data_IF_194513473682
#
_entry.id   IF_194513473682
#
_cell.length_a   1.000
_cell.length_b   1.000
_cell.length_c   1.000
_cell.angle_alpha   90.00
_cell.angle_beta   90.00
_cell.angle_gamma   90.00
#
_symmetry.space_group_name_H-M   'P 1'
#
loop_
_entity.id
_entity.type
_entity.pdbx_description
1 polymer ?
#
# COMPACT_ATOMS: atom_id res chain seq x y z
N UNK A 1 26.89 25.29 50.24
CA UNK A 1 26.35 25.25 49.33
C UNK A 1 26.25 24.20 48.46
N UNK A 2 25.32 23.55 48.69
CA UNK A 2 25.12 21.62 48.05
C UNK A 2 25.68 21.20 46.93
N UNK A 3 26.04 20.04 47.02
CA UNK A 3 25.48 18.82 47.14
C UNK A 3 25.06 18.31 46.65
N UNK A 4 24.71 16.86 45.63
CA UNK A 4 25.75 15.68 45.84
C UNK A 4 25.15 14.98 46.06
N UNK A 5 24.74 13.62 45.59
CA UNK A 5 24.59 12.35 45.84
C UNK A 5 22.97 11.59 46.14
N UNK A 6 22.09 11.07 45.55
CA UNK A 6 21.92 9.74 45.58
C UNK A 6 21.22 8.71 46.40
N UNK A 7 20.38 7.69 46.16
CA UNK A 7 19.87 6.87 46.60
C UNK A 7 18.18 7.26 47.59
N UNK A 8 17.32 6.44 47.70
CA UNK A 8 16.88 4.90 47.50
C UNK A 8 15.71 4.54 48.18
N UNK A 9 14.88 3.78 47.98
CA UNK A 9 13.99 2.94 48.52
C UNK A 9 13.12 3.69 49.58
N UNK A 10 11.49 3.43 49.55
CA UNK A 10 10.80 2.54 50.51
C UNK A 10 9.67 2.14 49.46
N UNK A 11 9.35 0.63 49.36
CA UNK A 11 8.50 -0.60 50.07
C UNK A 11 7.46 0.08 50.37
N UNK A 12 6.10 -0.01 50.12
CA UNK A 12 5.35 -1.69 49.72
C UNK A 12 3.93 -1.65 49.79
N UNK A 13 3.10 -2.33 49.62
CA UNK A 13 1.94 -3.11 49.78
C UNK A 13 1.13 -2.76 48.50
N UNK A 14 1.08 -3.78 47.17
CA UNK A 14 0.59 -5.46 48.10
C UNK A 14 -0.65 -5.51 49.04
N UNK A 15 -2.11 -6.16 47.82
CA UNK A 15 -2.43 -6.88 48.40
C UNK A 15 -3.79 -7.03 46.96
N UNK A 16 -3.81 -8.32 46.40
CA UNK A 16 -4.65 -9.03 45.93
C UNK A 16 -4.51 -10.37 47.02
N UNK A 17 -6.11 -10.60 47.37
CA UNK A 17 -6.06 -11.92 46.67
C UNK A 17 -7.78 -12.20 46.26
N UNK A 18 -8.67 -13.08 45.99
CA UNK A 18 -8.57 -14.24 45.54
C UNK A 18 -9.72 -14.83 44.66
N UNK A 19 -9.63 -15.75 44.08
CA UNK A 19 -10.87 -16.43 43.14
C UNK A 19 -11.98 -17.22 44.12
N UNK A 20 -12.87 -17.44 43.59
CA UNK A 20 -13.57 -18.20 44.15
C UNK A 20 -14.47 -19.47 42.59
N UNK A 21 -13.94 -20.18 42.88
CA UNK A 21 -14.27 -21.44 42.03
C UNK A 21 -15.63 -22.36 42.66
N UNK A 22 -16.39 -22.68 42.17
CA UNK A 22 -17.52 -23.91 42.12
C UNK A 22 -17.96 -24.46 41.47
N UNK A 23 -18.18 -25.71 41.46
CA UNK A 23 -18.71 -26.75 40.68
C UNK A 23 -19.05 -27.14 41.91
N UNK A 24 -20.54 -27.97 41.33
CA UNK A 24 -21.20 -29.13 40.57
C UNK A 24 -22.83 -29.62 40.94
N UNK A 25 -23.51 -30.22 39.99
CA UNK A 25 -24.77 -30.17 40.05
C UNK A 25 -25.68 -30.89 38.87
N UNK A 26 -25.84 -31.75 38.71
CA UNK A 26 -26.53 -32.36 37.43
C UNK A 26 -27.91 -32.94 37.47
N UNK A 27 -28.57 -33.14 36.55
CA UNK A 27 -29.33 -33.92 35.97
C UNK A 27 -30.73 -32.67 35.75
N UNK A 28 -31.71 -33.27 34.57
CA UNK A 28 -32.91 -33.05 34.38
C UNK A 28 -33.43 -33.20 32.96
N UNK A 29 -33.41 -34.67 31.90
CA UNK A 29 -33.89 -35.10 30.99
C UNK A 29 -35.43 -34.41 30.47
N UNK A 30 -35.50 -34.27 29.62
CA UNK A 30 -37.13 -34.58 28.46
C UNK A 30 -36.77 -34.53 27.12
N UNK A 31 -37.45 -35.52 26.33
CA UNK A 31 -36.88 -36.13 25.40
C UNK A 31 -38.39 -35.22 24.35
N UNK A 32 -37.38 -34.77 23.03
CA UNK A 32 -38.48 -34.00 21.80
C UNK A 32 -37.68 -34.17 20.59
N UNK A 33 -38.04 -35.21 20.02
CA UNK A 33 -37.93 -35.52 18.60
C UNK A 33 -37.68 -34.37 17.71
N UNK A 34 -36.72 -34.73 17.12
CA UNK A 34 -36.61 -34.59 15.01
C UNK A 34 -36.70 -33.26 14.85
N UNK A 35 -35.46 -31.93 14.40
CA UNK A 35 -35.24 -32.08 12.82
C UNK A 35 -33.68 -31.20 12.51
N UNK A 36 -32.84 -32.19 12.61
CA UNK A 36 -31.59 -31.87 12.20
C UNK A 36 -31.72 -30.76 10.76
N UNK A 37 -31.66 -29.67 10.90
CA UNK A 37 -31.32 -28.94 9.83
C UNK A 37 -30.24 -28.18 9.82
N UNK A 38 -29.06 -28.56 9.30
CA UNK A 38 -27.58 -28.00 8.05
C UNK A 38 -27.54 -26.48 9.34
N UNK A 39 -26.27 -27.08 10.01
CA UNK A 39 -25.11 -26.27 10.46
C UNK A 39 -24.40 -25.75 9.36
N UNK A 40 -24.50 -24.82 8.69
CA UNK A 40 -23.63 -24.43 7.51
C UNK A 40 -22.27 -24.05 7.70
N UNK A 41 -21.66 -25.57 8.00
CA UNK A 41 -20.01 -25.33 7.73
C UNK A 41 -19.94 -24.54 6.65
N UNK A 42 -18.61 -23.75 7.06
CA UNK A 42 -18.00 -22.38 5.62
C UNK A 42 -17.78 -23.12 5.04
N UNK A 43 -18.65 -22.88 3.66
CA UNK A 43 -18.09 -23.35 2.05
C UNK A 43 -16.75 -23.35 2.03
N UNK A 44 -15.93 -24.24 1.45
CA UNK A 44 -14.51 -23.94 1.11
C UNK A 44 -14.44 -23.01 0.56
N UNK A 45 -13.62 -21.74 1.20
CA UNK A 45 -13.02 -20.45 0.19
C UNK A 45 -12.84 -20.75 -0.91
N UNK A 46 -13.26 -20.48 -1.81
CA UNK A 46 -13.31 -20.00 -3.70
C UNK A 46 -11.86 -20.23 -3.78
N UNK A 47 -10.70 -20.74 -3.97
CA UNK A 47 -9.85 -20.46 -4.69
C UNK A 47 -9.51 -19.93 -5.53
N UNK A 48 -8.96 -18.46 -5.24
CA UNK A 48 -8.32 -17.38 -6.50
C UNK A 48 -7.56 -17.90 -7.20
N UNK A 49 -8.04 -17.79 -8.43
CA UNK A 49 -6.65 -18.43 -9.62
C UNK A 49 -5.91 -17.01 -10.38
N UNK A 50 -4.83 -16.20 -10.15
CA UNK A 50 -4.60 -15.50 -10.45
C UNK A 50 -4.46 -15.25 -11.57
N UNK A 51 -4.38 -14.50 -12.40
CA UNK A 51 -3.21 -14.41 -13.82
C UNK A 51 -1.73 -14.26 -13.79
N UNK A 52 -1.03 -14.90 -14.61
CA UNK A 52 0.23 -14.19 -14.38
C UNK A 52 0.14 -13.08 -14.39
N UNK A 53 1.54 -12.35 -13.69
CA UNK A 53 2.05 -11.15 -13.63
C UNK A 53 2.92 -10.59 -14.99
N UNK A 54 1.42 -10.57 -15.89
CA UNK A 54 1.43 -10.12 -17.21
C UNK A 54 0.29 -8.57 -17.14
N UNK A 55 0.24 -7.46 -16.99
CA UNK A 55 -0.38 -6.48 -17.27
C UNK A 55 -1.72 -6.53 -16.25
N UNK A 56 -1.51 -7.02 -15.20
CA UNK A 56 -2.34 -7.44 -13.87
C UNK A 56 -2.59 -5.83 -13.10
N UNK A 57 -3.82 -5.39 -13.05
CA UNK A 57 -3.80 -4.83 -11.63
C UNK A 57 -4.72 -5.32 -10.05
N UNK A 58 -3.48 -4.86 -9.87
CA UNK A 58 -3.25 -5.36 -8.00
C UNK A 58 -4.05 -4.58 -7.15
N UNK A 59 -4.92 -4.66 -5.86
CA UNK A 59 -5.75 -4.21 -4.55
C UNK A 59 -4.51 -3.41 -4.37
N UNK A 60 -3.86 -1.67 -4.14
CA UNK A 60 -2.69 -1.98 -3.46
C UNK A 60 -3.85 -1.64 -2.01
N UNK A 61 -3.27 -2.46 -0.47
CA UNK A 61 -3.51 -1.85 0.72
C UNK A 61 -1.83 -1.20 1.05
N UNK A 62 -2.31 0.19 1.16
CA UNK A 62 -1.50 1.04 1.14
C UNK A 62 -1.28 1.18 3.01
N UNK A 63 0.10 1.32 3.43
CA UNK A 63 0.58 1.84 4.51
C UNK A 63 0.23 0.57 5.52
N UNK A 64 -0.64 -0.06 6.19
CA UNK A 64 -0.76 -0.79 6.88
C UNK A 64 -1.52 -2.40 6.28
N UNK A 65 -0.68 -3.48 6.27
CA UNK A 65 -0.77 -4.55 5.87
C UNK A 65 -2.07 -5.07 6.52
N UNK A 66 -2.09 -4.68 7.93
CA UNK A 66 -3.33 -5.51 8.59
C UNK A 66 -4.38 -5.22 7.96
N UNK A 67 -4.81 -4.13 6.92
CA UNK A 67 -6.05 -3.63 6.47
C UNK A 67 -6.30 -4.75 5.17
N UNK A 68 -5.85 -5.65 4.86
CA UNK A 68 -6.22 -6.45 4.13
C UNK A 68 -6.98 -7.20 3.93
N UNK A 69 -8.26 -7.08 3.46
CA UNK A 69 -9.72 -7.48 3.66
C UNK A 69 -10.16 -8.54 2.63
N UNK A 70 -10.50 -9.59 2.68
CA UNK A 70 -10.80 -10.47 1.65
C UNK A 70 -12.28 -10.28 1.30
N UNK A 71 -13.33 -9.75 2.13
CA UNK A 71 -14.20 -9.15 1.77
C UNK A 71 -14.43 -7.90 0.25
N UNK A 72 -13.15 -6.71 0.70
CA UNK A 72 -13.47 -5.95 0.22
C UNK A 72 -12.77 -6.52 -1.54
N UNK A 73 -11.47 -7.23 -1.49
CA UNK A 73 -10.91 -7.71 -2.25
C UNK A 73 -11.56 -8.83 -3.41
N UNK A 74 -12.91 -9.36 -2.81
CA UNK A 74 -13.58 -10.14 -3.76
C UNK A 74 -15.06 -9.55 -3.94
N UNK A 75 -15.08 -8.29 -3.52
CA UNK A 75 -15.61 -7.45 -4.01
C UNK A 75 -15.38 -6.66 -5.11
N UNK A 76 -14.50 -6.67 -4.87
CA UNK A 76 -13.54 -5.27 -5.93
C UNK A 76 -13.09 -6.56 -6.99
N UNK A 77 -13.22 -7.60 -7.39
CA UNK A 77 -12.98 -8.85 -8.20
C UNK A 77 -11.50 -8.84 -8.22
N UNK A 78 -10.60 -8.37 -7.09
CA UNK A 78 -9.13 -8.11 -7.27
C UNK A 78 -8.44 -10.02 -7.39
N UNK A 79 -7.82 -10.09 -8.04
CA UNK A 79 -7.00 -11.40 -8.07
C UNK A 79 -5.68 -11.27 -7.31
N UNK A 80 -5.26 -9.86 -7.08
CA UNK A 80 -3.80 -9.74 -7.11
C UNK A 80 -3.96 -8.27 -6.06
N UNK A 81 -3.12 -8.88 -4.61
CA UNK A 81 -2.91 -7.82 -3.63
C UNK A 81 -1.56 -7.08 -3.47
N UNK A 82 -0.99 -5.81 -3.18
CA UNK A 82 0.00 -5.26 -3.12
C UNK A 82 0.23 -4.53 -1.92
N UNK A 83 1.09 -4.42 -1.04
CA UNK A 83 1.08 -3.56 0.43
C UNK A 83 3.00 -3.75 0.86
N UNK A 84 3.15 -2.82 1.63
CA UNK A 84 4.73 -2.54 1.73
C UNK A 84 5.10 -2.84 3.34
N UNK A 85 5.90 -3.50 3.91
CA UNK A 85 6.52 -3.45 4.84
C UNK A 85 7.78 -2.73 5.35
N UNK A 86 7.78 -2.16 6.45
CA UNK A 86 8.91 -1.20 6.94
C UNK A 86 9.81 -1.97 7.37
N UNK A 87 11.25 -1.79 6.78
CA UNK A 87 12.38 -2.89 6.93
C UNK A 87 13.39 -1.90 8.06
N UNK A 88 12.97 -1.17 9.14
CA UNK A 88 14.84 -0.46 9.29
C UNK A 88 14.83 -0.58 10.96
N UNK A 89 16.05 0.15 11.27
CA UNK A 89 16.30 0.42 12.70
C UNK A 89 15.73 0.16 13.83
N UNK A 90 14.33 0.64 13.52
CA UNK A 90 13.36 0.94 14.60
C UNK A 90 12.04 -0.01 14.18
N UNK A 91 12.35 -0.74 13.26
CA UNK A 91 11.22 -1.65 13.48
C UNK A 91 11.23 -2.64 14.46
N UNK A 92 10.23 -3.70 14.75
CA UNK A 92 10.16 -4.68 15.22
C UNK A 92 11.83 -5.76 15.10
N UNK A 93 12.04 -6.66 15.95
CA UNK A 93 13.57 -7.69 15.24
C UNK A 93 12.93 -8.83 14.51
N UNK A 94 11.49 -8.52 14.76
CA UNK A 94 10.68 -10.08 14.14
C UNK A 94 9.73 -9.46 13.09
N UNK A 95 9.68 -8.98 12.25
CA UNK A 95 9.44 -8.98 11.06
C UNK A 95 8.67 -9.95 10.33
N UNK A 96 9.38 -11.25 10.33
CA UNK A 96 8.71 -12.42 9.70
C UNK A 96 6.84 -12.98 10.67
N UNK A 97 7.00 -12.13 11.66
CA UNK A 97 5.82 -12.54 12.75
C UNK A 97 5.01 -11.37 12.82
N UNK A 98 5.12 -10.41 11.78
CA UNK A 98 4.41 -8.81 11.63
C UNK A 98 2.94 -9.43 11.08
N UNK A 99 1.61 -8.72 11.87
CA UNK A 99 0.10 -9.51 11.47
C UNK A 99 -0.08 -9.43 10.16
N UNK A 100 0.17 -7.99 9.32
CA UNK A 100 0.08 -7.57 8.22
C UNK A 100 1.00 -8.32 7.39
N UNK A 101 1.99 -8.68 7.92
CA UNK A 101 2.66 -9.80 6.62
C UNK A 101 2.00 -11.12 6.24
N UNK A 102 1.42 -11.92 7.82
CA UNK A 102 0.83 -12.70 7.59
C UNK A 102 -0.56 -12.84 6.83
N UNK A 103 -1.19 -11.72 6.79
CA UNK A 103 -2.56 -11.42 6.15
C UNK A 103 -2.15 -11.54 4.82
N UNK A 104 -0.56 -10.95 4.03
CA UNK A 104 -0.67 -10.93 2.97
C UNK A 104 -0.06 -12.50 2.39
N UNK A 105 0.49 -13.34 3.43
CA UNK A 105 0.99 -14.72 3.20
C UNK A 105 -0.44 -15.35 3.11
N UNK A 106 -1.47 -15.34 3.78
CA UNK A 106 -2.83 -16.19 3.67
C UNK A 106 -3.60 -15.18 2.23
N UNK A 107 -3.28 -14.09 2.21
CA UNK A 107 -4.07 -13.99 0.43
C UNK A 107 -2.87 -14.99 -0.32
N UNK A 108 -1.74 -14.93 -0.24
CA UNK A 108 -1.03 -16.31 -1.33
C UNK A 108 -1.60 -17.28 -1.32
N UNK A 109 -2.01 -18.48 -0.11
CA UNK A 109 -1.89 -19.12 0.38
C UNK A 109 -3.48 -19.33 -0.03
N UNK A 110 -4.37 -18.69 -0.18
CA UNK A 110 -5.86 -18.52 -1.15
C UNK A 110 -6.03 -18.28 -2.23
N UNK A 111 -4.67 -17.83 -3.04
CA UNK A 111 -4.38 -18.16 -4.53
C UNK A 111 -5.00 -16.58 -5.01
N UNK A 112 -4.36 -15.41 -4.22
CA UNK A 112 -4.01 -14.47 -4.80
C UNK A 112 -2.76 -14.22 -5.00
N UNK A 113 -2.29 -13.35 -6.48
CA UNK A 113 -1.13 -12.96 -6.79
C UNK A 113 -0.76 -11.89 -5.68
N UNK A 114 0.22 -11.60 -5.27
CA UNK A 114 1.57 -10.94 -4.14
C UNK A 114 2.24 -10.27 -4.62
N UNK A 115 2.39 -9.21 -4.54
CA UNK A 115 3.31 -8.10 -4.09
C UNK A 115 3.68 -7.11 -3.14
N UNK A 116 4.93 -7.43 -2.62
CA UNK A 116 5.06 -6.78 -1.49
C UNK A 116 6.51 -5.80 -1.37
N UNK A 117 6.45 -4.70 -1.46
CA UNK A 117 7.22 -3.30 -1.04
C UNK A 117 8.01 -3.67 0.26
N UNK A 118 9.56 -3.27 0.17
CA UNK A 118 10.03 -3.46 1.29
C UNK A 118 10.55 -1.79 1.69
N UNK A 119 10.11 -0.94 2.21
CA UNK A 119 10.25 0.54 2.77
C UNK A 119 11.42 0.43 3.90
N UNK A 120 12.20 1.48 3.49
CA UNK A 120 13.54 1.78 4.17
C UNK A 120 13.51 3.20 4.61
N UNK A 121 12.95 3.91 5.88
CA UNK A 121 12.60 5.02 6.37
C UNK A 121 13.99 5.71 7.03
N UNK A 122 14.33 6.12 6.34
CA UNK A 122 15.95 6.44 6.61
C UNK A 122 15.70 8.61 6.67
N UNK A 123 14.42 9.39 7.14
CA UNK A 123 14.45 10.50 6.44
C UNK A 123 15.10 11.30 7.70
N UNK A 124 15.23 10.93 8.59
CA UNK A 124 16.19 11.57 9.76
C UNK A 124 17.40 11.10 10.42
N UNK A 125 17.79 9.98 9.32
CA UNK A 125 18.78 9.05 10.21
C UNK A 125 19.86 8.27 8.95
N UNK A 126 21.07 8.60 8.63
CA UNK A 126 21.74 8.49 8.26
C UNK A 126 21.66 7.17 7.06
N UNK A 127 22.06 6.54 5.99
CA UNK A 127 22.16 5.57 5.30
C UNK A 127 22.56 4.48 5.60
N UNK A 128 22.91 3.37 6.27
CA UNK A 128 24.16 2.29 6.76
C UNK A 128 24.83 2.19 5.44
N UNK A 129 26.21 2.17 5.89
CA UNK A 129 27.30 2.09 4.67
C UNK A 129 27.70 0.82 4.61
N UNK A 130 27.50 -0.37 3.58
CA UNK A 130 27.80 -1.43 3.51
C UNK A 130 28.92 -1.96 3.79
N UNK A 131 29.01 -2.89 4.75
CA UNK A 131 29.94 -3.59 6.06
C UNK A 131 30.28 -3.03 6.83
N UNK A 132 29.70 -2.03 7.42
CA UNK A 132 29.13 -1.35 9.02
C UNK A 132 28.65 -2.71 9.87
N UNK A 133 28.09 -2.17 11.14
CA UNK A 133 27.63 -3.45 11.91
C UNK A 133 26.10 -2.80 11.57
N UNK A 134 25.57 -1.04 11.52
CA UNK A 134 24.13 -0.85 11.45
C UNK A 134 23.74 -1.20 9.94
N UNK A 135 24.77 -1.40 8.71
CA UNK A 135 23.90 -2.32 7.83
C UNK A 135 24.03 -3.92 8.01
N UNK A 136 24.56 -4.88 8.72
CA UNK A 136 24.47 -5.54 9.14
C UNK A 136 23.31 -6.21 10.22
N UNK A 137 22.87 -4.93 10.92
CA UNK A 137 21.62 -5.24 11.83
C UNK A 137 19.85 -5.39 10.58
N UNK A 138 20.47 -4.23 9.17
CA UNK A 138 19.17 -4.11 8.40
C UNK A 138 19.19 -5.34 7.83
N UNK A 139 20.50 -5.77 7.57
CA UNK A 139 20.52 -6.84 6.67
C UNK A 139 20.00 -8.11 7.27
N UNK A 140 20.30 -8.30 8.79
CA UNK A 140 19.84 -9.19 9.55
C UNK A 140 18.00 -9.25 9.30
N UNK A 141 17.37 -8.08 9.59
CA UNK A 141 16.21 -7.58 9.55
C UNK A 141 15.40 -7.68 8.28
N UNK A 142 16.25 -8.12 7.22
CA UNK A 142 15.86 -8.31 5.98
C UNK A 142 15.64 -10.07 6.11
N UNK A 143 16.84 -10.29 6.36
CA UNK A 143 16.93 -12.14 6.44
C UNK A 143 15.23 -12.94 7.20
N UNK A 144 15.45 -12.13 7.91
CA UNK A 144 13.88 -12.48 9.04
C UNK A 144 12.06 -12.12 7.61
N UNK A 145 12.70 -11.02 7.04
CA UNK A 145 11.21 -10.88 5.98
C UNK A 145 11.45 -11.81 5.01
N UNK A 146 12.58 -12.10 4.44
CA UNK A 146 13.24 -12.94 3.63
C UNK A 146 12.96 -14.51 3.75
N UNK A 147 12.55 -15.10 5.07
CA UNK A 147 12.85 -16.36 5.17
C UNK A 147 11.24 -16.93 5.49
N UNK A 148 10.19 -15.74 5.58
CA UNK A 148 8.81 -15.90 5.33
C UNK A 148 8.48 -15.58 3.89
N UNK A 149 8.87 -14.87 3.28
CA UNK A 149 8.43 -14.30 2.10
C UNK A 149 9.09 -15.01 0.90
N UNK A 150 10.48 -15.72 0.80
CA UNK A 150 10.63 -15.49 -0.51
C UNK A 150 10.21 -17.45 -1.17
N UNK A 151 9.80 -17.11 -1.97
CA UNK A 151 9.00 -18.62 -2.80
C UNK A 151 7.79 -18.22 -2.39
N UNK A 152 7.22 -17.61 -1.99
CA UNK A 152 5.89 -17.85 -1.29
C UNK A 152 5.26 -16.16 -2.08
N UNK A 153 5.73 -14.92 -2.13
CA UNK A 153 4.87 -14.09 -2.85
C UNK A 153 5.84 -13.76 -4.19
N UNK A 154 5.05 -13.38 -5.15
CA UNK A 154 5.09 -13.76 -6.90
C UNK A 154 5.96 -12.42 -7.00
N UNK A 155 6.09 -11.33 -6.28
CA UNK A 155 7.09 -10.23 -6.60
C UNK A 155 7.36 -9.18 -5.40
N UNK A 156 8.36 -9.36 -5.20
CA UNK A 156 9.11 -8.56 -3.65
C UNK A 156 10.01 -7.45 -4.45
N UNK A 157 9.95 -5.99 -4.09
CA UNK A 157 10.06 -4.94 -4.31
C UNK A 157 11.15 -4.39 -3.33
N UNK A 158 12.67 -4.22 -3.28
CA UNK A 158 14.17 -3.47 -2.70
C UNK A 158 13.60 -2.19 -2.74
N UNK A 159 12.85 -1.76 -2.02
CA UNK A 159 12.67 -0.41 -2.01
C UNK A 159 10.94 0.16 -2.29
N UNK A 160 11.15 1.32 -1.33
CA UNK A 160 9.21 1.77 -1.25
C UNK A 160 9.74 3.15 -1.54
N UNK A 161 10.01 4.12 -2.28
CA UNK A 161 9.96 5.41 -3.13
C UNK A 161 11.87 5.80 -1.90
N UNK A 162 12.42 4.64 -2.47
CA UNK A 162 13.65 5.27 -1.83
C UNK A 162 14.47 6.27 -1.70
N UNK A 163 14.25 7.16 -2.81
CA UNK A 163 14.75 8.87 -2.69
C UNK A 163 14.12 9.80 -1.86
N UNK A 164 12.33 9.78 -1.78
CA UNK A 164 11.71 10.25 -1.04
C UNK A 164 12.16 10.14 0.66
N UNK A 165 12.14 8.32 0.86
CA UNK A 165 12.35 7.68 2.06
C UNK A 165 13.47 8.07 3.02
N UNK A 166 14.79 8.77 2.13
CA UNK A 166 16.20 9.01 2.00
C UNK A 166 16.26 10.72 2.96
N UNK A 167 16.83 11.13 3.66
CA UNK A 167 17.34 12.37 4.16
C UNK A 167 17.67 12.74 3.16
N UNK A 168 18.00 14.55 3.03
CA UNK A 168 18.53 15.22 1.21
C UNK A 168 19.89 14.94 1.27
N UNK A 169 20.78 14.88 1.90
CA UNK A 169 22.13 14.65 2.10
C UNK A 169 22.59 12.86 1.50
N UNK A 170 22.38 12.07 1.90
CA UNK A 170 22.24 10.83 1.16
C UNK A 170 21.40 10.75 0.04
N UNK A 171 20.71 11.16 -0.19
CA UNK A 171 19.82 10.92 -1.63
C UNK A 171 20.85 11.68 -2.45
N UNK A 172 21.13 12.96 -2.74
CA UNK A 172 22.22 13.48 -3.40
C UNK A 172 23.88 12.56 -3.33
N UNK A 173 24.02 11.73 -2.40
CA UNK A 173 24.97 11.26 -2.76
C UNK A 173 25.28 9.72 -3.32
N UNK A 174 26.03 9.44 -3.48
CA UNK A 174 26.72 7.82 -3.78
C UNK A 174 25.96 7.07 -3.05
N UNK A 175 25.71 7.13 -1.75
CA UNK A 175 25.55 6.47 -0.46
C UNK A 175 23.82 5.70 -0.49
N UNK A 176 23.48 6.55 -1.35
CA UNK A 176 21.39 5.58 -1.87
C UNK A 176 22.04 4.80 -2.72
N UNK A 177 23.10 5.19 -3.53
CA UNK A 177 23.08 3.83 -4.65
C UNK A 177 23.84 2.72 -3.89
N UNK A 178 24.90 2.75 -2.88
CA UNK A 178 25.25 1.72 -2.87
C UNK A 178 24.75 1.01 -1.21
N UNK A 179 23.77 1.70 -0.64
CA UNK A 179 22.76 1.00 0.37
C UNK A 179 21.60 0.05 -0.83
N UNK A 180 20.81 0.67 -1.63
CA UNK A 180 19.94 -0.10 -2.25
C UNK A 180 20.75 -1.33 -3.28
N UNK A 181 22.04 -1.26 -3.52
CA UNK A 181 22.69 -2.07 -4.43
C UNK A 181 23.00 -3.42 -3.35
N UNK A 182 23.45 -2.83 -2.30
CA UNK A 182 24.52 -3.85 -1.08
C UNK A 182 22.62 -4.53 -0.59
N UNK A 183 21.75 -3.94 -0.69
CA UNK A 183 20.37 -5.15 0.12
C UNK A 183 19.79 -5.67 -1.57
N UNK A 184 19.75 -5.34 -2.36
CA UNK A 184 19.09 -6.06 -3.94
C UNK A 184 20.16 -7.16 -4.12
N UNK A 185 21.13 -6.65 -3.91
CA UNK A 185 22.65 -8.03 -4.09
C UNK A 185 22.74 -9.13 -3.05
N UNK A 186 22.17 -8.76 -1.36
CA UNK A 186 21.70 -9.52 -0.49
C UNK A 186 20.26 -10.36 -0.72
N UNK A 187 19.79 -9.86 -1.35
CA UNK A 187 18.01 -10.67 -2.10
C UNK A 187 18.29 -11.40 -3.00
N UNK A 188 18.79 -10.84 -3.92
CA UNK A 188 19.36 -11.96 -5.28
C UNK A 188 20.14 -12.80 -4.70
N UNK A 189 21.17 -13.03 -3.86
CA UNK A 189 21.82 -14.01 -3.30
C UNK A 189 21.01 -14.93 -2.36
N UNK A 190 20.19 -14.22 -1.76
CA UNK A 190 19.23 -15.12 -0.49
C UNK A 190 18.23 -16.35 -1.62
N UNK A 191 17.73 -15.41 -2.83
CA UNK A 191 16.96 -16.31 -3.91
C UNK A 191 17.64 -17.77 -4.37
N UNK A 192 18.43 -16.98 -5.06
CA UNK A 192 19.58 -18.32 -5.03
C UNK A 192 20.16 -19.28 -4.68
N UNK A 193 20.58 -18.92 -3.07
CA UNK A 193 21.05 -20.34 -2.27
C UNK A 193 19.47 -21.18 -1.85
N UNK A 194 18.55 -20.53 -2.11
CA UNK A 194 17.03 -20.88 -1.15
C UNK A 194 16.67 -21.82 -2.70
N UNK A 195 17.14 -21.52 -4.20
CA UNK A 195 16.30 -21.92 -4.88
C UNK A 195 14.82 -21.52 -5.05
N UNK A 196 14.49 -20.56 -4.76
CA UNK A 196 13.36 -19.65 -4.65
C UNK A 196 13.15 -19.11 -6.01
N UNK A 197 12.68 -19.59 -7.03
CA UNK A 197 12.74 -18.84 -8.79
C UNK A 197 11.34 -18.17 -8.54
N UNK A 198 10.26 -18.69 -8.00
CA UNK A 198 8.95 -18.04 -8.27
C UNK A 198 8.57 -16.70 -7.90
N UNK A 199 9.78 -16.26 -6.66
CA UNK A 199 9.67 -15.01 -6.17
C UNK A 199 10.43 -14.19 -7.46
N UNK A 200 10.00 -13.34 -8.10
CA UNK A 200 10.56 -12.10 -8.89
C UNK A 200 11.23 -10.84 -7.68
N UNK A 201 12.44 -10.11 -8.42
CA UNK A 201 12.61 -9.47 -7.67
C UNK A 201 12.90 -7.94 -8.80
N UNK A 202 11.74 -6.55 -7.76
CA UNK A 202 12.44 -5.76 -8.09
C UNK A 202 12.81 -4.56 -7.69
N UNK A 203 13.57 -3.58 -8.20
CA UNK A 203 13.96 -2.53 -7.34
C UNK A 203 13.22 -1.13 -7.92
N UNK A 204 13.11 -0.31 -6.76
CA UNK A 204 12.22 0.59 -6.60
C UNK A 204 11.22 1.03 -5.64
N UNK A 205 9.88 1.64 -5.58
CA UNK A 205 9.52 2.31 -6.67
C UNK A 205 9.81 3.73 -6.50
N UNK A 206 10.55 3.66 -8.23
CA UNK A 206 10.84 5.24 -8.53
C UNK A 206 9.50 6.33 -8.46
N UNK A 207 9.71 7.83 -7.59
CA UNK A 207 9.14 8.73 -7.56
C UNK A 207 9.48 10.08 -8.16
N UNK A 208 8.76 10.82 -8.67
CA UNK A 208 9.44 12.39 -9.73
C UNK A 208 10.04 12.08 -10.90
N UNK A 209 9.76 11.06 -11.98
CA UNK A 209 9.92 10.68 -12.79
C UNK A 209 9.61 11.52 -13.87
N UNK A 210 8.56 11.86 -13.56
CA UNK A 210 7.62 13.42 -14.74
C UNK A 210 8.80 14.57 -14.85
N UNK A 211 9.39 14.70 -13.75
CA UNK A 211 10.03 15.93 -13.89
C UNK A 211 11.83 15.58 -13.67
N UNK A 212 12.29 16.40 -15.02
CA UNK A 212 13.68 16.71 -15.26
C UNK A 212 14.49 16.30 -14.11
N UNK A 213 14.63 17.34 -13.30
CA UNK A 213 15.22 17.21 -12.01
C UNK A 213 15.08 16.10 -10.97
N UNK A 214 13.66 15.79 -11.10
CA UNK A 214 14.23 14.50 -10.62
C UNK A 214 14.71 13.23 -11.13
N UNK A 215 15.14 13.34 -12.35
CA UNK A 215 15.85 12.20 -13.13
C UNK A 215 17.71 12.50 -13.00
N UNK A 216 17.88 12.36 -11.86
CA UNK A 216 19.22 12.81 -10.87
C UNK A 216 20.35 11.64 -11.54
N UNK A 217 21.71 12.24 -11.45
CA UNK A 217 22.77 10.57 -11.81
C UNK A 217 22.12 9.42 -11.07
N UNK A 218 22.34 9.96 -9.60
CA UNK A 218 21.43 8.30 -8.50
C UNK A 218 20.42 7.66 -9.35
N UNK A 219 18.98 8.61 -9.64
CA UNK A 219 18.68 7.60 -10.33
C UNK A 219 18.89 7.05 -11.45
N UNK A 220 19.45 7.56 -12.28
CA UNK A 220 20.01 7.35 -13.71
C UNK A 220 21.12 5.65 -12.80
N UNK A 221 21.53 5.96 -12.21
CA UNK A 221 22.81 4.55 -12.07
C UNK A 221 22.07 3.96 -11.23
N UNK A 222 20.64 4.10 -10.57
CA UNK A 222 19.48 2.98 -9.72
C UNK A 222 18.77 1.98 -10.89
N UNK A 223 18.53 2.81 -12.14
CA UNK A 223 17.96 2.47 -13.54
C UNK A 223 18.99 1.23 -14.23
N UNK A 224 20.04 2.06 -14.19
CA UNK A 224 21.31 1.16 -14.95
C UNK A 224 21.44 -0.07 -14.05
N UNK A 225 21.74 -0.05 -12.86
CA UNK A 225 21.89 -1.17 -12.12
C UNK A 225 20.93 -2.35 -11.77
N UNK A 226 19.59 -1.88 -12.03
CA UNK A 226 18.34 -2.99 -12.05
C UNK A 226 19.00 -3.49 -13.66
N UNK A 227 19.12 -2.74 -14.45
CA UNK A 227 19.08 -3.44 -15.76
C UNK A 227 20.77 -4.39 -15.86
N UNK A 228 21.65 -4.27 -15.52
CA UNK A 228 23.02 -4.73 -15.59
C UNK A 228 22.91 -6.02 -14.38
N UNK A 229 22.08 -6.02 -13.50
CA UNK A 229 22.22 -6.85 -12.44
C UNK A 229 21.05 -7.93 -12.41
N UNK A 230 22.21 -9.31 -12.89
CA UNK A 230 21.47 -10.73 -13.51
C UNK A 230 20.49 -10.65 -11.77
N UNK A 231 19.55 -11.46 -12.45
CA UNK A 231 18.14 -11.88 -11.18
C UNK A 231 17.23 -10.93 -10.79
N UNK A 232 17.44 -9.33 -10.88
CA UNK A 232 16.80 -8.42 -11.24
C UNK A 232 15.54 -8.37 -12.45
N UNK A 233 14.01 -8.62 -12.05
CA UNK A 233 13.44 -9.03 -12.86
C UNK A 233 12.55 -7.46 -13.46
N UNK A 234 13.63 -6.16 -12.84
CA UNK A 234 13.37 -4.64 -13.39
C UNK A 234 13.02 -4.08 -12.39
N UNK A 235 12.06 -2.76 -12.75
CA UNK A 235 11.74 -1.30 -12.02
C UNK A 235 10.68 -1.49 -11.41
N UNK A 236 10.34 -0.89 -10.40
CA UNK A 236 9.25 0.23 -9.67
C UNK A 236 9.01 1.27 -9.45
N UNK A 237 7.96 1.72 -10.05
CA UNK A 237 7.78 3.18 -10.58
C UNK A 237 6.00 3.67 -9.47
N UNK A 238 6.07 4.98 -9.16
CA UNK A 238 4.86 5.49 -8.32
C UNK A 238 4.76 7.22 -9.21
N UNK A 239 3.82 6.67 -10.25
CA UNK A 239 3.53 7.60 -10.70
C UNK A 239 2.49 9.15 -10.03
N UNK A 240 2.70 9.83 -9.41
CA UNK A 240 2.10 10.74 -8.38
C UNK A 240 1.95 11.92 -9.15
N UNK A 241 0.99 12.45 -10.07
CA UNK A 241 1.13 13.20 -11.53
C UNK A 241 0.36 14.81 -10.78
N UNK A 242 0.95 15.67 -11.46
CA UNK A 242 -0.26 17.31 -11.50
C UNK A 242 -0.82 16.87 -12.83
N UNK A 243 -0.55 16.30 -13.92
CA UNK A 243 -1.31 15.86 -14.97
C UNK A 243 -1.54 14.61 -15.33
N UNK A 244 -2.73 14.09 -15.99
CA UNK A 244 -2.68 12.35 -16.29
C UNK A 244 -2.05 12.35 -17.52
N UNK A 245 -1.19 12.88 -18.56
CA UNK A 245 -0.16 12.59 -19.33
C UNK A 245 1.37 12.81 -18.95
N UNK A 246 1.20 13.29 -17.63
CA UNK A 246 3.11 12.76 -16.78
C UNK A 246 3.52 11.93 -16.74
N UNK A 247 2.13 10.66 -16.68
CA UNK A 247 2.61 9.68 -16.45
C UNK A 247 3.75 8.92 -17.56
N UNK A 248 3.34 9.28 -18.89
CA UNK A 248 4.30 9.16 -19.79
C UNK A 248 5.20 8.89 -20.05
N UNK A 249 5.94 10.39 -18.96
CA UNK A 249 7.41 10.72 -18.75
C UNK A 249 8.05 9.44 -18.30
N UNK A 250 7.22 8.57 -17.02
CA UNK A 250 7.68 7.95 -16.13
C UNK A 250 7.87 6.83 -17.32
N UNK A 251 6.83 6.44 -18.26
CA UNK A 251 7.57 5.13 -19.58
C UNK A 251 8.24 6.03 -19.95
N UNK A 252 8.40 6.73 -20.59
CA UNK A 252 9.55 7.28 -21.47
C UNK A 252 10.97 6.94 -21.03
N UNK A 253 11.21 7.21 -20.03
CA UNK A 253 12.30 7.30 -19.02
C UNK A 253 12.58 5.81 -18.47
N UNK A 254 11.74 4.46 -18.00
CA UNK A 254 11.77 3.35 -17.83
C UNK A 254 11.93 2.15 -18.88
N UNK A 255 10.95 2.25 -19.74
CA UNK A 255 10.55 1.10 -20.53
C UNK A 255 11.59 1.27 -21.53
N UNK A 256 12.43 1.94 -22.35
CA UNK A 256 13.55 1.95 -22.77
C UNK A 256 14.76 1.58 -22.45
N UNK A 257 14.71 1.73 -20.69
CA UNK A 257 16.19 0.65 -19.84
C UNK A 257 16.30 0.16 -19.82
N UNK A 258 14.75 -0.88 -19.79
CA UNK A 258 14.43 -2.51 -19.52
C UNK A 258 15.13 -2.96 -20.81
N UNK A 259 15.79 -4.62 -19.82
CA UNK A 259 16.10 -5.73 -20.74
C UNK A 259 15.14 -5.99 -21.65
N UNK A 260 15.36 -7.36 -22.59
CA UNK A 260 14.11 -7.88 -22.98
C UNK A 260 13.28 -8.61 -22.16
N UNK A 261 14.43 -9.69 -20.93
CA UNK A 261 13.92 -10.23 -20.26
C UNK A 261 12.87 -9.54 -19.08
N UNK A 262 13.22 -7.99 -18.84
CA UNK A 262 12.73 -7.35 -17.69
C UNK A 262 11.16 -7.01 -18.04
N UNK A 263 10.88 -6.65 -17.28
CA UNK A 263 9.50 -6.03 -16.85
C UNK A 263 9.26 -4.87 -15.53
N UNK A 264 8.49 -3.87 -15.82
CA UNK A 264 7.50 -2.96 -15.09
C UNK A 264 7.01 -3.05 -14.12
N UNK A 265 6.65 -2.57 -12.62
CA UNK A 265 5.86 -2.46 -11.60
C UNK A 265 5.20 -0.80 -11.87
N UNK A 266 3.76 -0.84 -11.41
CA UNK A 266 3.77 0.66 -11.17
C UNK A 266 2.54 0.35 -9.56
N UNK A 267 3.11 0.14 -8.42
CA UNK A 267 2.75 -0.58 -7.22
C UNK A 267 1.76 0.78 -7.29
N UNK A 268 2.39 1.92 -7.11
CA UNK A 268 0.96 3.35 -7.00
C UNK A 268 0.91 4.14 -8.31
N UNK A 269 -0.04 4.73 -8.12
CA UNK A 269 -0.43 5.85 -9.67
C UNK A 269 -1.56 6.75 -8.58
N UNK A 270 -1.58 7.45 -9.07
CA UNK A 270 -2.39 8.70 -8.89
C UNK A 270 -2.38 10.14 -8.92
N UNK A 271 -3.72 10.39 -9.24
CA UNK A 271 -3.53 11.93 -9.65
C UNK A 271 -3.76 13.46 -8.57
N UNK A 272 -2.95 12.82 -7.25
CA UNK A 272 -2.88 13.14 -6.08
C UNK A 272 -2.40 14.51 -6.31
N UNK A 273 -1.50 15.42 -6.74
CA UNK A 273 -0.73 16.50 -7.13
C UNK A 273 -1.36 17.26 -7.76
N UNK A 274 -2.63 16.66 -8.92
CA UNK A 274 -3.51 17.65 -9.71
C UNK A 274 -4.63 17.74 -8.47
N UNK A 275 -5.35 16.97 -7.31
CA UNK A 275 -6.52 16.62 -6.93
C UNK A 275 -6.10 18.13 -5.67
N UNK A 276 -4.64 18.04 -4.96
CA UNK A 276 -4.05 19.11 -4.33
C UNK A 276 -4.07 20.50 -4.71
N UNK A 277 -4.00 20.87 -6.00
CA UNK A 277 -3.92 22.24 -6.38
C UNK A 277 -5.41 22.49 -6.00
N UNK A 278 -6.19 22.21 -5.96
CA UNK A 278 -8.15 22.08 -6.37
C UNK A 278 -8.48 22.07 -5.13
N UNK A 279 -7.81 21.69 -3.41
CA UNK A 279 -8.32 22.10 -2.19
C UNK A 279 -9.12 22.69 -2.18
N UNK A 280 -8.52 24.29 -2.73
CA UNK A 280 -8.73 25.11 -2.30
C UNK A 280 -10.20 26.01 -2.80
N UNK A 281 -10.25 25.30 -4.36
CA UNK A 281 -11.92 25.73 -5.21
C UNK A 281 -12.80 25.52 -4.36
N UNK A 282 -13.69 26.63 -4.91
CA UNK A 282 -15.30 26.40 -4.18
C UNK A 282 -16.02 25.18 -4.88
N UNK A 283 -16.91 24.48 -3.92
CA UNK A 283 -17.40 23.14 -4.26
C UNK A 283 -18.41 23.65 -5.83
N UNK A 284 -18.62 22.64 -6.24
CA UNK A 284 -19.83 22.92 -7.21
C UNK A 284 -21.03 23.68 -7.01
N UNK A 285 -21.35 25.09 -7.34
CA UNK A 285 -22.86 25.57 -6.69
C UNK A 285 -24.23 25.10 -7.09
N UNK A 286 -24.30 23.81 -7.89
CA UNK A 286 -25.27 23.06 -8.20
C UNK A 286 -25.66 21.88 -6.87
N UNK A 287 -24.52 21.44 -6.63
CA UNK A 287 -23.96 20.19 -5.36
C UNK A 287 -24.34 21.03 -4.13
N UNK A 288 -23.64 22.84 -3.87
CA UNK A 288 -23.64 23.47 -2.57
C UNK A 288 -25.25 23.19 -2.42
N UNK A 289 -26.22 23.37 -3.20
CA UNK A 289 -27.45 23.99 -3.27
C UNK A 289 -28.34 22.37 -2.80
N UNK A 290 -28.55 21.57 -3.55
CA UNK A 290 -28.68 20.39 -3.20
C UNK A 290 -28.24 19.78 -1.80
N UNK A 291 -27.08 20.08 -1.54
CA UNK A 291 -26.44 19.43 -0.15
C UNK A 291 -26.99 20.30 1.12
N UNK A 292 -27.49 21.28 1.21
CA UNK A 292 -27.31 22.49 1.52
C UNK A 292 -26.47 23.19 2.43
N UNK A 293 -25.06 22.76 1.42
CA UNK A 293 -23.69 23.75 1.91
C UNK A 293 -23.66 24.94 1.89
N UNK A 294 -23.28 26.07 2.18
CA UNK A 294 -22.89 27.16 1.82
C UNK A 294 -22.00 27.25 0.51
N UNK A 295 -22.75 28.94 -0.11
CA UNK A 295 -22.34 28.81 -1.35
C UNK A 295 -20.32 29.12 -1.49
N UNK A 296 -19.63 29.08 -2.08
CA UNK A 296 -18.34 29.33 -1.87
C UNK A 296 -17.68 28.35 -0.59
N UNK A 297 -18.23 27.29 -0.48
CA UNK A 297 -17.69 26.80 0.80
C UNK A 297 -16.54 25.83 -0.36
N UNK A 298 -15.24 26.20 0.19
CA UNK A 298 -13.92 25.19 -0.53
C UNK A 298 -13.98 23.72 -0.49
N UNK A 299 -13.55 22.99 -1.57
CA UNK A 299 -13.08 21.51 -1.83
C UNK A 299 -12.64 20.56 -0.21
N UNK A 300 -11.66 21.44 0.49
CA UNK A 300 -11.15 21.07 1.12
C UNK A 300 -11.99 20.92 2.27
N UNK A 301 -12.74 22.13 2.58
CA UNK A 301 -14.15 22.12 3.71
C UNK A 301 -14.93 21.01 3.44
N UNK A 302 -15.33 20.89 2.68
CA UNK A 302 -16.47 20.44 2.30
C UNK A 302 -15.73 18.50 2.79
N UNK A 303 -14.95 17.66 2.04
CA UNK A 303 -13.90 17.02 2.60
C UNK A 303 -13.58 16.75 3.68
N UNK A 304 -12.93 17.51 4.61
CA UNK A 304 -13.12 17.35 6.09
C UNK A 304 -14.53 17.33 6.49
N UNK A 305 -15.71 18.17 6.29
CA UNK A 305 -16.73 17.64 6.73
C UNK A 305 -17.36 15.86 6.75
N UNK A 306 -17.42 15.73 5.82
CA UNK A 306 -17.25 14.13 5.38
C UNK A 306 -16.71 13.45 6.10
N UNK A 307 -15.74 13.59 6.01
CA UNK A 307 -14.68 13.31 7.27
C UNK A 307 -15.17 12.86 8.55
N UNK A 308 -15.74 14.10 9.32
CA UNK A 308 -16.70 14.41 10.20
C UNK A 308 -17.81 13.92 10.21
N UNK A 309 -18.31 13.38 9.34
CA UNK A 309 -19.86 13.20 8.87
C UNK A 309 -19.72 12.52 8.00
N UNK A 310 -19.46 10.92 7.87
CA UNK A 310 -19.53 10.30 6.56
C UNK A 310 -21.12 10.06 6.18
N UNK A 311 -20.95 10.75 4.72
CA UNK A 311 -22.47 10.68 3.65
C UNK A 311 -22.89 9.42 2.79
N UNK A 312 -23.51 8.78 2.18
CA UNK A 312 -23.71 7.88 1.30
C UNK A 312 -22.71 7.98 0.45
N UNK A 313 -22.83 6.68 -0.32
CA UNK A 313 -21.27 6.79 -1.95
C UNK A 313 -21.89 7.60 -2.85
N UNK A 314 -23.02 7.88 -2.72
CA UNK A 314 -23.96 8.60 -3.60
C UNK A 314 -23.45 10.15 -3.72
N UNK A 315 -23.90 10.51 -2.45
CA UNK A 315 -23.56 12.12 -2.14
C UNK A 315 -21.86 12.16 -2.43
N UNK A 316 -20.95 11.36 -1.87
CA UNK A 316 -19.63 11.46 -1.87
C UNK A 316 -19.46 11.23 -3.41
N UNK A 317 -19.43 10.54 -3.94
CA UNK A 317 -19.85 10.36 -5.78
C UNK A 317 -19.93 11.47 -6.42
N UNK A 318 -20.69 12.09 -6.09
CA UNK A 318 -21.42 13.73 -6.71
C UNK A 318 -20.49 15.03 -6.53
N UNK A 319 -20.12 14.96 -5.14
CA UNK A 319 -19.20 16.08 -4.57
C UNK A 319 -17.89 16.12 -5.33
N UNK A 320 -17.54 14.96 -5.95
CA UNK A 320 -16.60 14.51 -6.91
C UNK A 320 -16.65 15.21 -8.28
N UNK A 321 -17.57 14.22 -8.86
CA UNK A 321 -18.16 14.28 -10.04
C UNK A 321 -18.64 15.48 -10.52
N UNK A 322 -19.06 16.52 -9.32
CA UNK A 322 -19.22 17.73 -9.91
C UNK A 322 -18.54 18.60 -10.15
N UNK A 323 -17.71 18.36 -9.80
CA UNK A 323 -15.89 19.58 -10.18
C UNK A 323 -14.93 18.86 -10.99
N UNK A 324 -15.17 20.04 -11.94
CA UNK A 324 -14.61 20.09 -13.73
C UNK A 324 -13.11 18.74 -13.43
N UNK A 325 -11.97 19.39 -12.90
CA UNK A 325 -10.93 18.66 -12.36
C UNK A 325 -10.99 17.29 -11.95
N UNK A 326 -12.41 16.50 -11.15
CA UNK A 326 -11.76 15.25 -11.14
C UNK A 326 -12.75 14.60 -12.49
N UNK A 327 -13.98 15.14 -12.91
CA UNK A 327 -14.48 14.93 -13.46
C UNK A 327 -14.10 14.57 -15.17
N UNK A 328 -13.45 15.34 -15.33
CA UNK A 328 -12.55 15.38 -16.67
C UNK A 328 -11.55 13.78 -17.01
N UNK A 329 -11.50 13.49 -15.15
CA UNK A 329 -10.23 12.76 -14.92
C UNK A 329 -10.96 11.45 -15.01
N UNK A 330 -11.95 11.64 -14.96
CA UNK A 330 -13.02 10.15 -14.34
C UNK A 330 -12.58 9.06 -14.87
N UNK A 331 -11.90 9.00 -16.16
CA UNK A 331 -11.12 7.69 -16.67
C UNK A 331 -9.90 7.13 -16.48
N UNK A 332 -9.47 8.17 -15.08
CA UNK A 332 -7.87 7.74 -15.32
C UNK A 332 -7.03 6.43 -14.87
N UNK A 333 -7.98 5.61 -14.11
CA UNK A 333 -7.66 4.56 -13.97
C UNK A 333 -7.33 3.69 -14.65
N UNK A 334 -8.52 3.30 -15.72
CA UNK A 334 -8.88 2.74 -17.02
C UNK A 334 -7.73 3.49 -18.15
N UNK A 335 -7.30 4.49 -18.49
CA UNK A 335 -6.67 4.49 -19.36
C UNK A 335 -5.06 4.80 -19.02
N UNK A 336 -4.78 5.25 -17.59
CA UNK A 336 -3.53 4.47 -17.65
C UNK A 336 -3.17 3.27 -17.44
N UNK A 337 -3.58 2.42 -16.78
CA UNK A 337 -3.56 0.68 -17.30
C UNK A 337 -3.38 0.52 -18.50
N UNK A 338 -4.32 0.61 -19.40
CA UNK A 338 -4.47 0.52 -20.74
C UNK A 338 -2.98 0.78 -21.75
N UNK A 339 -2.68 2.16 -21.17
CA UNK A 339 -1.14 2.63 -21.60
C UNK A 339 -0.17 1.74 -20.90
N UNK A 340 -0.16 1.46 -19.68
CA UNK A 340 0.78 0.59 -19.31
C UNK A 340 1.04 -0.71 -19.82
N UNK A 341 -0.32 -1.32 -19.95
CA UNK A 341 -0.41 -2.79 -20.88
C UNK A 341 0.21 -2.30 -22.37
N UNK A 342 -0.32 -1.67 -23.21
CA UNK A 342 0.63 -1.59 -24.41
C UNK A 342 2.02 -1.14 -24.54
N UNK A 343 2.46 -0.79 -23.60
CA UNK A 343 3.87 -1.29 -23.45
C UNK A 343 4.49 -3.04 -23.92
N UNK A 344 3.72 -3.55 -23.55
CA UNK A 344 4.05 -4.94 -23.29
C UNK A 344 5.50 -5.54 -22.35
N UNK A 345 5.53 -4.65 -21.41
CA UNK A 345 6.09 -4.87 -20.49
C UNK A 345 5.78 -4.80 -18.71
N UNK A 346 4.34 -4.12 -18.94
CA UNK A 346 4.04 -4.58 -17.38
C UNK A 346 3.77 -5.90 -17.14
N UNK A 347 4.36 -5.73 -15.68
CA UNK A 347 4.31 -6.70 -14.65
C UNK A 347 3.00 -6.63 -13.52
N UNK A 348 2.77 -5.87 -12.96
CA UNK A 348 1.96 -5.50 -12.29
C UNK A 348 1.22 -4.05 -12.04
N UNK A 349 0.45 -3.44 -12.19
CA UNK A 349 0.08 -1.94 -11.80
C UNK A 349 -0.89 -2.48 -10.06
N UNK A 350 -0.91 -1.33 -9.94
CA UNK A 350 -1.94 -1.82 -7.99
C UNK A 350 -2.60 0.12 -7.72
N UNK A 351 -3.53 -0.63 -7.76
CA UNK A 351 -4.64 1.12 -7.28
C UNK A 351 -5.33 1.06 -6.17
N UNK A 352 -4.93 2.04 -5.51
CA UNK A 352 -5.59 1.96 -3.67
C UNK A 352 -6.88 1.48 -3.69
N UNK A 353 -6.94 0.62 -2.16
CA UNK A 353 -8.04 -0.59 -2.62
C UNK A 353 -9.46 0.61 -0.89
N UNK A 354 -8.49 0.80 -0.07
CA UNK A 354 -8.70 1.42 0.78
C UNK A 354 -7.43 2.40 1.11
N UNK A 355 -8.16 3.33 2.23
CA UNK A 355 -7.49 4.45 3.15
C UNK A 355 -7.73 4.03 3.97
N UNK A 356 -6.21 4.36 4.99
CA UNK A 356 -6.53 4.75 6.18
C UNK A 356 -6.81 6.01 7.32
N UNK A 357 -7.10 5.95 8.14
CA UNK A 357 -7.17 6.51 9.38
C UNK A 357 -6.18 8.15 9.18
N UNK A 358 -5.17 7.42 9.77
CA UNK A 358 -3.58 8.66 9.69
C UNK A 358 -3.63 9.18 8.78
N UNK A 359 -3.83 9.02 7.14
CA UNK A 359 -4.26 9.70 6.13
C UNK A 359 -5.06 11.21 6.19
N UNK A 360 -6.41 11.16 6.81
CA UNK A 360 -7.56 11.91 6.69
C UNK A 360 -7.46 12.75 8.40
N UNK A 361 -6.90 12.26 9.06
CA UNK A 361 -6.69 13.26 10.16
C UNK A 361 -5.84 14.75 9.79
N UNK A 362 -6.16 15.66 10.41
CA UNK A 362 -6.49 16.93 10.44
C UNK A 362 -6.61 17.34 8.84
N UNK A 363 -7.22 16.78 8.02
CA UNK A 363 -7.55 17.12 6.62
C UNK A 363 -7.65 18.63 6.66
N UNK A 364 -7.00 19.22 5.45
CA UNK A 364 -7.34 20.41 5.19
C UNK A 364 -6.75 21.31 4.03
N UNK A 365 -6.54 22.85 3.25
CA UNK A 365 -6.23 23.14 2.35
C UNK A 365 -4.77 22.21 1.87
N UNK A 366 -4.04 21.81 2.59
CA UNK A 366 -2.31 22.19 2.49
C UNK A 366 -2.36 20.46 2.38
N UNK A 367 -3.21 19.78 2.61
CA UNK A 367 -3.30 18.19 2.79
C UNK A 367 -2.96 17.43 1.21
N UNK A 368 -1.88 16.34 0.90
CA UNK A 368 -2.30 15.66 0.00
C UNK A 368 -3.75 14.54 -0.13
N UNK A 369 -4.51 14.63 -0.78
CA UNK A 369 -5.88 14.51 -0.78
C UNK A 369 -5.87 12.68 -1.23
N UNK A 370 -5.01 11.73 -0.63
CA UNK A 370 -4.80 10.47 -1.07
C UNK A 370 -6.28 9.62 -0.95
N UNK A 371 -6.89 9.53 -0.23
CA UNK A 371 -8.50 9.32 0.04
C UNK A 371 -9.53 9.31 -1.32
N UNK A 372 -8.82 10.60 -2.08
CA UNK A 372 -9.80 10.25 -3.39
C UNK A 372 -8.85 9.60 -4.45
N UNK A 373 -7.85 8.45 -3.98
CA UNK A 373 -7.38 7.31 -4.75
C UNK A 373 -7.97 6.38 -4.48
N UNK A 374 -8.77 6.03 -4.36
CA UNK A 374 -9.38 4.47 -3.12
C UNK A 374 -10.50 3.75 -3.65
N UNK A 375 -10.61 2.94 -4.13
CA UNK A 375 -11.94 2.12 -4.74
C UNK A 375 -12.84 2.09 -3.54
N UNK A 376 -12.50 2.16 -2.25
CA UNK A 376 -13.21 1.93 -0.88
C UNK A 376 -12.83 3.31 -0.19
N UNK A 377 -14.06 3.96 0.49
CA UNK A 377 -13.81 5.23 1.22
C UNK A 377 -14.46 5.18 2.72
N UNK A 378 -13.92 4.05 3.36
CA UNK A 378 -14.17 4.10 4.64
C UNK A 378 -14.15 5.14 5.89
N UNK A 379 -13.23 6.16 5.61
CA UNK A 379 -13.24 7.39 5.94
C UNK A 379 -14.39 8.42 5.87
N UNK A 380 -14.87 8.57 4.59
CA UNK A 380 -15.88 9.57 4.23
C UNK A 380 -17.41 9.22 3.85
N UNK A 381 -17.41 7.51 3.79
CA UNK A 381 -18.38 7.21 3.29
C UNK A 381 -18.99 5.96 4.59
N UNK A 382 -20.55 6.46 4.57
CA UNK A 382 -21.55 5.12 5.62
C UNK A 382 -20.92 3.93 5.20
N UNK A 383 -20.65 2.76 5.93
CA UNK A 383 -20.80 1.44 5.48
C UNK A 383 -22.18 0.97 5.18
N UNK A 384 -21.94 -0.04 3.91
CA UNK A 384 -22.63 -0.22 3.24
C UNK A 384 -23.85 -1.31 4.00
N UNK A 385 -24.78 -2.29 3.78
CA UNK A 385 -26.06 -2.90 4.49
C UNK A 385 -25.19 -4.27 4.49
N UNK A 386 -24.15 -4.41 3.72
CA UNK A 386 -23.65 -5.92 3.66
C UNK A 386 -22.21 -5.97 4.55
N UNK A 387 -21.95 -4.58 5.07
CA UNK A 387 -20.94 -4.19 6.45
C UNK A 387 -19.89 -3.64 5.22
N UNK A 388 -19.88 -4.06 4.35
CA UNK A 388 -18.79 -3.38 3.02
C UNK A 388 -18.31 -2.04 3.24
N UNK A 389 -16.81 -1.15 3.71
CA UNK A 389 -17.19 0.38 3.38
C UNK A 389 -17.97 0.73 1.97
N UNK A 390 -18.55 2.24 2.23
CA UNK A 390 -19.14 2.47 1.26
C UNK A 390 -18.03 2.79 -0.11
N UNK A 391 -18.20 3.03 -1.20
CA UNK A 391 -17.64 3.33 -2.70
C UNK A 391 -17.35 4.20 -2.88
N UNK A 392 -16.13 4.65 -3.59
CA UNK A 392 -16.10 5.31 -4.83
C UNK A 392 -16.78 5.35 -6.21
N UNK A 393 -17.96 5.40 -6.28
CA UNK A 393 -18.31 4.52 -7.65
C UNK A 393 -17.65 5.00 -9.12
N UNK A 394 -16.60 6.34 -9.08
CA UNK A 394 -16.09 6.57 -10.12
C UNK A 394 -14.68 5.18 -10.17
N UNK A 395 -13.86 4.90 -9.49
CA UNK A 395 -12.86 4.50 -8.86
C UNK A 395 -13.60 2.69 -9.20
N UNK A 396 -14.07 2.29 -8.26
CA UNK A 396 -14.81 0.90 -7.80
C UNK A 396 -15.14 0.62 -9.58
N UNK A 397 -16.34 0.89 -10.29
CA UNK A 397 -16.55 0.59 -11.57
C UNK A 397 -15.06 0.53 -12.13
N UNK A 398 -14.64 1.25 -12.68
CA UNK A 398 -12.90 1.25 -13.50
C UNK A 398 -12.01 0.10 -12.83
N UNK A 399 -12.09 -0.23 -11.49
CA UNK A 399 -11.06 -1.19 -11.57
C UNK A 399 -11.38 -2.36 -11.53
N UNK A 400 -12.90 -2.92 -11.41
CA UNK A 400 -13.61 -3.94 -11.46
C UNK A 400 -13.96 -4.43 -13.14
N UNK A 401 -13.71 -3.06 -13.93
CA UNK A 401 -13.37 -3.47 -15.47
C UNK A 401 -12.39 -3.55 -15.99
N UNK A 402 -11.44 -3.23 -15.31
CA UNK A 402 -10.12 -4.05 -15.38
C UNK A 402 -9.58 -4.79 -15.01
N UNK A 403 -10.16 -5.47 -14.18
CA UNK A 403 -9.39 -7.13 -13.81
C UNK A 403 -10.30 -7.91 -15.00
N UNK A 404 -10.80 -7.88 -15.71
CA UNK A 404 -11.21 -8.78 -16.83
C UNK A 404 -10.32 -8.53 -17.87
N UNK A 405 -9.24 -8.14 -17.94
CA UNK A 405 -8.41 -7.52 -19.22
C UNK A 405 -9.26 -6.66 -20.45
N UNK A 406 -9.57 -5.34 -20.03
CA UNK A 406 -9.89 -4.50 -21.25
C UNK A 406 -9.07 -4.90 -22.71
#
# INVERSE_FOLDING_TARGET
>A
MGRDLGTSRRRLLALAPAAVAASVGAAGCDAGTGTSGGSTTPSPSTRVSPAPATGVLAANVNQNLDHIDVDQLTAAAASWVRGFLTVTAGAPSQLASDPGLAKLLSAAKRGYGTVLNLKFQYRHAPLPAPGTPAMRDVLARLDSVLTATMGTVDALVVGNEPFFETRPADRASPRINRFYEALAGHVVGYRRRHGATRTKIYLGALTSLDDPAGRTPRARRFVTFAHRTEGIAGIDIHPHVAAADDVARYLDYVVPALRADQRFLVTEFSLVLLWKQHLRDPVDAGWARRHKVAAGTPVWRAIADTIRHPVDETTWTDLLRSSPWFADNRTFLGDQLSRFRRTGKLAVAAYGISQDLPMTRHFGPDSHPWLLNTVFCPETCTPQRDGLPGRNLTWYEQFRAAQHGG
#
